data_IF_469734025246
#
_entry.id   IF_469734025246
#
_cell.length_a   1.000
_cell.length_b   1.000
_cell.length_c   1.000
_cell.angle_alpha   90.00
_cell.angle_beta   90.00
_cell.angle_gamma   90.00
#
_symmetry.space_group_name_H-M   'P 1'
#
loop_
_entity.id
_entity.type
_entity.pdbx_description
1 polymer ?
#
# COMPACT_ATOMS: atom_id res chain seq x y z
N UNK A 1 8.34 -18.17 49.35
CA UNK A 1 7.12 -17.34 48.56
C UNK A 1 7.69 -17.76 46.67
N UNK A 2 6.66 -18.37 45.92
CA UNK A 2 7.27 -18.52 44.45
C UNK A 2 6.82 -17.35 43.64
N UNK A 3 7.93 -16.93 43.30
CA UNK A 3 7.79 -15.62 42.16
C UNK A 3 6.92 -15.38 40.66
N UNK A 4 5.90 -15.63 41.12
CA UNK A 4 5.13 -15.25 40.17
C UNK A 4 5.87 -14.48 38.76
N UNK A 5 6.23 -15.80 37.67
CA UNK A 5 6.66 -14.88 36.39
C UNK A 5 5.65 -14.00 35.67
N UNK A 6 5.58 -12.78 35.53
CA UNK A 6 4.57 -11.92 35.18
C UNK A 6 4.93 -12.45 33.72
N UNK A 7 4.36 -13.22 32.56
CA UNK A 7 4.70 -13.01 31.45
C UNK A 7 4.68 -11.66 30.80
N UNK A 8 5.90 -10.96 30.06
CA UNK A 8 5.73 -10.02 29.66
C UNK A 8 4.46 -9.66 28.71
N UNK A 9 3.69 -8.59 28.86
CA UNK A 9 2.47 -7.99 27.49
C UNK A 9 3.02 -8.49 26.49
N UNK A 10 2.14 -9.13 25.59
CA UNK A 10 2.12 -9.21 24.15
C UNK A 10 1.44 -8.29 23.35
N UNK A 11 2.61 -7.71 22.46
CA UNK A 11 2.39 -6.40 21.08
C UNK A 11 2.61 -7.70 19.84
N UNK A 12 0.98 -7.78 19.53
CA UNK A 12 1.03 -7.83 18.08
C UNK A 12 1.31 -6.92 16.81
N UNK A 13 2.21 -7.12 15.87
CA UNK A 13 1.74 -6.42 14.77
C UNK A 13 1.67 -6.90 13.40
N UNK A 14 0.24 -6.64 12.99
CA UNK A 14 -0.34 -6.87 11.89
C UNK A 14 0.41 -6.63 10.80
N UNK A 15 1.22 -6.79 9.85
CA UNK A 15 1.67 -6.40 8.71
C UNK A 15 3.04 -5.95 8.72
N UNK A 16 3.84 -6.21 7.74
CA UNK A 16 5.21 -5.89 7.58
C UNK A 16 5.77 -5.11 6.59
N UNK A 17 4.60 -4.33 5.86
CA UNK A 17 4.92 -3.05 5.39
C UNK A 17 5.90 -1.77 6.46
N UNK A 18 5.72 -0.71 5.50
CA UNK A 18 6.77 0.75 6.41
C UNK A 18 6.06 0.57 7.64
N UNK A 19 4.43 0.43 8.00
CA UNK A 19 3.98 1.24 9.40
C UNK A 19 4.57 -0.10 10.04
N UNK A 20 4.21 -1.24 9.91
CA UNK A 20 4.19 -2.76 11.12
C UNK A 20 5.84 -2.80 10.90
N UNK A 21 6.90 -2.90 10.39
CA UNK A 21 8.26 -2.52 10.92
C UNK A 21 8.99 -1.64 11.07
N UNK A 22 8.40 -0.38 11.04
CA UNK A 22 8.71 0.97 11.96
C UNK A 22 7.86 0.27 13.50
N UNK A 23 7.00 -0.24 13.53
CA UNK A 23 5.92 -0.15 15.03
C UNK A 23 6.85 -1.39 15.67
N UNK A 24 7.30 -2.53 15.03
CA UNK A 24 8.18 -4.05 15.55
C UNK A 24 8.97 -3.46 15.87
N UNK A 25 10.04 -2.81 15.06
CA UNK A 25 11.14 -2.23 15.34
C UNK A 25 11.48 -1.49 16.65
N UNK A 26 10.58 -0.30 16.78
CA UNK A 26 10.59 0.54 17.78
C UNK A 26 9.69 -0.45 19.43
N UNK A 27 9.29 -1.43 19.02
CA UNK A 27 8.52 -2.28 20.00
C UNK A 27 9.96 -3.09 20.34
N UNK A 28 10.27 -3.50 20.22
CA UNK A 28 11.69 -4.77 20.20
C UNK A 28 12.86 -3.94 20.79
N UNK A 29 12.99 -2.84 20.63
CA UNK A 29 14.23 -1.92 21.83
C UNK A 29 13.61 -1.91 23.22
N UNK A 30 12.15 -2.27 23.15
CA UNK A 30 11.69 -2.21 24.78
C UNK A 30 11.76 -3.81 25.21
N UNK A 31 12.73 -4.23 26.04
CA UNK A 31 12.78 -5.21 26.82
C UNK A 31 11.68 -5.75 27.70
N UNK A 32 10.37 -4.63 27.77
CA UNK A 32 9.66 -5.57 28.72
C UNK A 32 8.38 -5.47 28.42
N UNK A 33 8.15 -6.30 26.48
CA UNK A 33 7.22 -6.75 26.35
C UNK A 33 7.94 -7.77 24.93
N UNK A 34 6.81 -8.62 24.70
CA UNK A 34 6.85 -9.89 23.91
C UNK A 34 6.64 -8.81 22.69
N UNK A 35 7.30 -9.10 21.37
CA UNK A 35 6.93 -8.98 20.00
C UNK A 35 6.77 -9.78 18.77
N UNK A 36 5.38 -9.86 18.44
CA UNK A 36 5.00 -10.56 17.67
C UNK A 36 4.68 -10.40 16.13
N UNK A 37 5.49 -10.04 15.40
CA UNK A 37 4.94 -9.65 13.56
C UNK A 37 3.84 -10.66 12.94
N UNK A 38 2.97 -10.68 12.78
CA UNK A 38 2.36 -11.53 11.53
C UNK A 38 1.96 -10.36 10.04
N UNK A 39 2.91 -11.64 9.40
CA UNK A 39 2.76 -11.17 7.76
C UNK A 39 2.72 -12.41 6.81
N UNK A 40 2.20 -12.20 5.70
CA UNK A 40 1.99 -13.26 4.43
C UNK A 40 3.23 -13.92 4.02
N UNK A 41 4.34 -13.23 4.45
CA UNK A 41 5.55 -13.75 3.67
C UNK A 41 6.62 -13.05 4.71
N UNK A 42 8.02 -13.52 4.58
CA UNK A 42 9.38 -12.94 5.33
C UNK A 42 9.91 -11.71 4.89
N UNK A 43 9.30 -10.99 3.88
CA UNK A 43 9.99 -10.19 2.75
C UNK A 43 9.67 -9.30 2.72
N UNK A 44 10.01 -7.95 2.89
CA UNK A 44 9.64 -6.65 3.15
C UNK A 44 9.67 -5.93 1.43
N UNK A 45 9.25 -5.83 0.62
CA UNK A 45 8.65 -5.13 -0.52
C UNK A 45 8.78 -3.84 -0.73
N UNK A 46 9.49 -3.06 -1.46
CA UNK A 46 9.79 -1.68 -1.74
C UNK A 46 8.30 -1.15 -2.68
N UNK A 47 7.77 -1.34 -2.33
CA UNK A 47 6.09 -1.40 -3.30
C UNK A 47 6.33 0.49 -3.68
N UNK A 48 6.89 1.39 -3.26
CA UNK A 48 6.64 2.69 -3.54
C UNK A 48 7.95 2.59 -4.88
N UNK A 49 8.48 1.75 -5.22
CA UNK A 49 9.40 1.81 -6.10
C UNK A 49 8.07 1.12 -7.84
N UNK A 50 6.96 0.54 -7.50
CA UNK A 50 6.42 0.38 -8.21
C UNK A 50 6.77 0.84 -10.31
N UNK A 51 6.20 2.21 -9.63
CA UNK A 51 6.58 3.52 -10.81
C UNK A 51 7.86 3.18 -11.20
N UNK A 52 8.80 3.30 -10.80
CA UNK A 52 10.28 2.79 -11.12
C UNK A 52 10.73 1.62 -12.16
N UNK A 53 9.49 0.80 -11.28
CA UNK A 53 10.17 -0.13 -12.48
C UNK A 53 9.29 -0.32 -13.98
N UNK A 54 8.27 0.28 -14.01
CA UNK A 54 7.38 0.47 -14.87
C UNK A 54 8.48 1.53 -16.05
N UNK A 55 8.98 2.77 -15.26
CA UNK A 55 10.36 3.82 -16.27
C UNK A 55 11.01 2.60 -16.59
N UNK A 56 11.38 1.49 -16.24
CA UNK A 56 12.65 0.97 -16.79
C UNK A 56 14.11 1.30 -15.62
N UNK A 57 13.75 1.70 -14.55
CA UNK A 57 14.96 2.51 -13.97
C UNK A 57 14.84 1.82 -12.63
N UNK A 58 14.28 0.67 -12.04
CA UNK A 58 14.42 -0.12 -11.20
C UNK A 58 14.28 -1.58 -11.39
N UNK A 59 14.82 -2.64 -11.07
CA UNK A 59 15.06 -4.03 -10.89
C UNK A 59 13.86 -4.82 -10.19
N UNK A 60 12.67 -5.44 -10.16
CA UNK A 60 12.38 -5.79 -8.82
C UNK A 60 12.42 -6.94 -7.94
N UNK A 61 13.68 -6.98 -8.21
CA UNK A 61 14.65 -8.31 -7.47
C UNK A 61 15.11 -7.34 -6.13
N UNK A 62 15.89 -5.64 -6.64
CA UNK A 62 16.75 -4.85 -5.56
C UNK A 62 15.33 -4.67 -4.75
N UNK A 63 13.99 -4.50 -4.97
CA UNK A 63 13.57 -3.87 -3.98
C UNK A 63 12.71 -5.03 -3.05
N UNK A 64 13.43 -6.16 -2.69
CA UNK A 64 13.00 -7.33 -2.56
C UNK A 64 14.09 -8.07 -1.16
N UNK A 65 13.45 -7.47 0.76
CA UNK A 65 14.56 -7.78 1.39
C UNK A 65 14.00 -8.55 2.35
N UNK A 66 15.08 -9.72 2.42
CA UNK A 66 14.50 -10.89 3.31
C UNK A 66 14.45 -10.44 4.62
N UNK A 67 13.68 -10.88 5.37
CA UNK A 67 13.65 -9.89 6.99
C UNK A 67 14.12 -10.71 8.21
N UNK A 68 14.77 -12.24 7.78
CA UNK A 68 15.26 -13.32 8.44
C UNK A 68 16.40 -12.92 9.35
N UNK A 69 17.02 -11.71 9.20
CA UNK A 69 18.20 -11.80 9.70
C UNK A 69 17.67 -10.51 10.08
N UNK A 70 17.24 -9.49 10.09
CA UNK A 70 16.39 -8.53 10.70
C UNK A 70 15.69 -8.96 12.23
N UNK A 71 14.83 -10.07 11.68
CA UNK A 71 14.01 -10.82 12.62
C UNK A 71 14.67 -11.24 14.20
N UNK A 72 15.83 -12.02 13.71
CA UNK A 72 16.60 -12.48 14.77
C UNK A 72 17.39 -11.60 15.37
N UNK A 73 18.01 -10.66 15.34
CA UNK A 73 18.89 -9.19 15.54
C UNK A 73 17.92 -9.10 17.07
N UNK A 74 16.75 -8.66 16.51
CA UNK A 74 15.77 -7.71 16.96
C UNK A 74 14.79 -9.09 17.93
N UNK A 75 15.13 -10.18 17.90
CA UNK A 75 14.32 -11.12 18.48
C UNK A 75 13.01 -11.45 18.10
N UNK A 76 12.53 -10.85 17.67
CA UNK A 76 11.13 -10.72 17.23
C UNK A 76 10.76 -12.42 16.90
N UNK A 77 9.70 -12.57 17.62
CA UNK A 77 8.49 -13.58 16.94
C UNK A 77 7.77 -13.24 15.86
N UNK A 78 7.76 -14.35 14.72
CA UNK A 78 7.02 -13.97 13.29
C UNK A 78 6.26 -14.99 13.02
N UNK A 79 5.16 -14.83 12.45
CA UNK A 79 3.90 -15.72 11.93
C UNK A 79 4.04 -15.26 10.35
N UNK A 80 4.16 -16.45 10.09
CA UNK A 80 4.00 -16.28 8.33
C UNK A 80 3.03 -16.48 7.83
N UNK A 81 1.79 -15.82 7.87
CA UNK A 81 0.24 -16.23 7.83
C UNK A 81 -0.36 -14.68 7.45
N UNK A 82 -1.78 -15.13 6.76
CA UNK A 82 -3.00 -13.63 6.40
C UNK A 82 -3.93 -13.88 7.84
N UNK A 83 -4.04 -12.87 8.46
CA UNK A 83 -5.55 -13.10 9.48
C UNK A 83 -6.86 -13.46 8.45
N UNK A 84 -7.45 -14.03 9.22
CA UNK A 84 -8.58 -14.74 8.53
C UNK A 84 -9.71 -14.05 9.15
N UNK A 85 -9.55 -14.08 10.78
CA UNK A 85 -10.73 -13.49 11.50
C UNK A 85 -9.58 -12.87 12.57
N UNK A 86 -10.68 -12.05 13.48
CA UNK A 86 -10.11 -11.41 14.20
C UNK A 86 -11.56 -11.19 15.32
N UNK A 87 -11.15 -11.66 16.46
CA UNK A 87 -12.09 -11.28 17.50
C UNK A 87 -11.56 -10.68 18.41
N UNK A 88 -11.74 -8.86 18.59
CA UNK A 88 -11.18 -8.33 19.02
C UNK A 88 -11.58 -8.43 20.89
N UNK A 89 -13.20 -8.83 21.10
CA UNK A 89 -13.60 -9.06 22.75
C UNK A 89 -12.87 -10.21 23.01
N UNK A 90 -11.60 -10.70 22.46
CA UNK A 90 -11.48 -12.17 23.06
C UNK A 90 -9.79 -11.74 23.11
N UNK A 91 -9.64 -11.02 22.31
CA UNK A 91 -8.03 -10.32 22.08
C UNK A 91 -7.63 -11.51 21.09
N UNK A 92 -8.01 -11.54 20.39
CA UNK A 92 -7.55 -12.87 19.57
C UNK A 92 -7.41 -13.09 18.05
N UNK A 93 -6.52 -13.21 17.35
CA UNK A 93 -6.45 -13.16 15.34
C UNK A 93 -6.45 -15.09 15.69
N UNK A 94 -7.24 -15.25 14.43
CA UNK A 94 -6.90 -16.56 13.68
C UNK A 94 -6.19 -16.41 12.45
N UNK A 95 -4.87 -16.59 12.79
CA UNK A 95 -4.23 -16.67 11.68
C UNK A 95 -3.75 -18.31 10.84
N UNK A 96 -4.43 -18.09 9.03
CA UNK A 96 -4.12 -18.97 8.32
C UNK A 96 -2.75 -19.36 7.87
N UNK A 97 -1.82 -19.53 7.55
CA UNK A 97 -0.49 -19.79 7.36
C UNK A 97 0.16 -20.67 7.55
N UNK A 98 1.86 -20.86 7.49
CA UNK A 98 2.73 -21.70 7.44
C UNK A 98 2.87 -21.03 9.14
N UNK A 99 3.05 -22.63 10.17
CA UNK A 99 3.46 -21.82 10.84
C UNK A 99 5.50 -21.88 11.14
N UNK A 100 5.71 -20.63 11.45
CA UNK A 100 7.79 -19.95 11.38
C UNK A 100 7.91 -20.05 12.43
N UNK A 101 8.57 -21.33 13.40
CA UNK A 101 9.24 -21.21 14.09
C UNK A 101 9.44 -19.62 15.00
N UNK A 102 9.44 -19.45 16.16
CA UNK A 102 9.66 -18.34 16.87
C UNK A 102 11.25 -18.53 16.94
N UNK A 103 12.02 -17.04 16.64
CA UNK A 103 13.49 -17.37 16.86
C UNK A 103 13.25 -16.43 17.83
N UNK A 104 13.85 -17.80 18.54
CA UNK A 104 13.72 -17.78 20.32
C UNK A 104 14.47 -16.80 21.02
N UNK A 105 14.04 -15.82 21.66
CA UNK A 105 14.44 -14.41 22.58
C UNK A 105 13.40 -15.50 22.84
N UNK A 106 14.66 -15.06 24.95
CA UNK A 106 13.77 -15.78 25.77
C UNK A 106 12.77 -15.69 26.42
N UNK A 107 11.41 -15.96 25.85
CA UNK A 107 9.88 -16.54 26.17
C UNK A 107 9.27 -17.38 26.73
N UNK A 108 8.34 -17.38 27.59
CA UNK A 108 7.92 -18.51 28.11
C UNK A 108 6.92 -18.85 27.05
N UNK A 109 6.57 -20.68 27.21
CA UNK A 109 5.41 -20.90 26.37
C UNK A 109 3.94 -20.27 26.42
N UNK A 110 3.40 -19.58 25.55
CA UNK A 110 1.99 -18.92 25.60
C UNK A 110 1.95 -19.33 23.95
N UNK A 111 1.57 -20.43 23.99
CA UNK A 111 0.73 -20.48 22.97
C UNK A 111 0.55 -20.65 21.29
N UNK A 112 2.18 -20.33 20.86
CA UNK A 112 2.10 -20.41 19.42
C UNK A 112 2.23 -21.94 19.31
N UNK A 113 1.21 -22.86 18.93
CA UNK A 113 0.65 -24.06 18.37
C UNK A 113 1.70 -24.69 17.59
N UNK A 114 1.95 -26.52 17.96
CA UNK A 114 3.71 -26.44 16.92
C UNK A 114 3.24 -26.68 15.53
N UNK A 115 4.25 -26.86 14.86
CA UNK A 115 4.44 -26.74 13.79
C UNK A 115 3.56 -27.38 12.84
N UNK A 116 2.48 -26.49 12.20
CA UNK A 116 1.28 -27.46 11.52
C UNK A 116 1.64 -27.29 10.23
N UNK A 117 0.89 -28.29 9.25
CA UNK A 117 0.85 -28.40 7.71
C UNK A 117 0.50 -27.18 6.78
N UNK A 118 1.11 -26.84 5.83
CA UNK A 118 -0.04 -25.49 4.83
C UNK A 118 -1.11 -25.83 4.93
N UNK A 119 -1.82 -24.64 5.38
CA UNK A 119 -3.35 -24.42 5.55
C UNK A 119 -3.64 -24.37 6.72
N UNK A 120 -2.47 -24.90 8.23
CA UNK A 120 -3.31 -24.69 9.33
C UNK A 120 -3.52 -22.97 9.78
N UNK A 121 -4.58 -23.33 10.60
CA UNK A 121 -5.14 -21.77 11.09
C UNK A 121 -4.54 -21.82 12.88
N UNK A 122 -3.89 -20.56 12.98
CA UNK A 122 -3.34 -20.76 14.41
C UNK A 122 -4.07 -19.61 15.15
N UNK A 123 -4.14 -19.48 16.10
CA UNK A 123 -4.88 -18.76 17.37
C UNK A 123 -3.68 -17.82 18.04
N UNK A 124 -3.78 -16.58 17.92
CA UNK A 124 -2.61 -15.19 18.67
C UNK A 124 -3.71 -14.54 19.15
N UNK A 125 -3.25 -14.88 20.69
CA UNK A 125 -3.52 -14.01 21.85
C UNK A 125 -2.84 -12.82 21.78
N UNK A 126 -3.37 -11.72 22.08
CA UNK A 126 -2.93 -9.87 21.92
C UNK A 126 -3.12 -9.34 23.06
N UNK A 127 -2.38 -8.89 23.95
CA UNK A 127 -2.20 -8.32 24.97
C UNK A 127 -2.77 -6.39 24.70
N UNK A 128 -2.49 -6.23 23.33
CA UNK A 128 -2.30 -5.21 22.39
C UNK A 128 -1.39 -5.46 20.88
N UNK A 129 -2.90 -4.66 20.14
CA UNK A 129 -2.44 -5.07 18.72
C UNK A 129 -2.38 -3.55 18.06
N UNK A 130 -1.18 -3.72 17.07
CA UNK A 130 -1.43 -2.77 16.08
C UNK A 130 -1.16 -2.97 14.73
N UNK A 131 -2.59 -2.95 14.06
CA UNK A 131 -3.31 -2.70 12.84
C UNK A 131 -2.42 -2.15 11.94
N UNK A 132 -1.19 -3.16 10.97
CA UNK A 132 -0.46 -2.03 9.78
C UNK A 132 -0.57 -2.88 9.12
N UNK A 133 -1.38 -3.20 8.06
CA UNK A 133 -1.74 -4.47 7.36
C UNK A 133 -1.75 -3.73 5.82
N UNK A 134 -1.80 -2.23 5.92
CA UNK A 134 -1.82 -1.68 4.38
C UNK A 134 -3.30 -2.09 4.22
N UNK A 135 -3.86 -1.77 2.80
CA UNK A 135 -4.63 -1.90 2.09
C UNK A 135 -4.46 -3.25 0.92
N UNK A 136 -5.39 -3.50 -0.05
CA UNK A 136 -5.13 -4.93 -0.80
C UNK A 136 -6.27 -4.35 -1.97
N UNK A 137 -5.54 -5.04 -3.06
CA UNK A 137 -6.69 -4.64 -4.75
C UNK A 137 -7.58 -5.04 -3.67
N UNK A 138 -9.19 -4.18 -4.26
CA UNK A 138 -10.36 -4.54 -4.20
C UNK A 138 -11.13 -5.87 -4.92
N UNK A 139 -11.81 -5.92 -5.22
CA UNK A 139 -12.44 -7.30 -6.26
C UNK A 139 -13.85 -6.94 -5.77
N UNK A 140 -14.12 -6.40 -6.80
CA UNK A 140 -15.86 -5.98 -6.97
C UNK A 140 -16.36 -6.86 -7.94
N UNK A 141 -17.56 -7.86 -8.25
CA UNK A 141 -17.95 -8.17 -8.71
C UNK A 141 -18.84 -7.35 -9.79
N UNK A 142 -17.29 -6.51 -10.74
CA UNK A 142 -18.04 -6.26 -11.82
C UNK A 142 -17.74 -7.07 -12.73
N UNK A 143 -18.77 -7.03 -14.37
CA UNK A 143 -18.70 -8.79 -14.84
C UNK A 143 -17.59 -8.09 -15.91
N UNK A 144 -16.91 -9.26 -16.24
CA UNK A 144 -15.70 -8.96 -17.19
C UNK A 144 -14.43 -8.90 -16.26
N UNK A 145 -14.35 -7.83 -15.47
CA UNK A 145 -13.30 -7.54 -14.79
C UNK A 145 -12.11 -8.27 -14.55
N UNK A 146 -12.21 -9.54 -13.70
CA UNK A 146 -11.29 -10.09 -13.36
C UNK A 146 -10.61 -11.03 -14.85
N UNK A 147 -10.88 -11.35 -15.38
CA UNK A 147 -9.94 -12.00 -16.62
C UNK A 147 -9.34 -10.66 -17.33
N UNK A 148 -9.80 -10.08 -17.59
CA UNK A 148 -9.48 -8.47 -18.34
C UNK A 148 -8.51 -7.46 -17.81
N UNK A 149 -8.65 -7.44 -16.54
CA UNK A 149 -7.57 -6.16 -15.83
C UNK A 149 -6.54 -6.78 -15.39
N UNK A 150 -5.38 -5.88 -15.47
CA UNK A 150 -4.20 -6.25 -14.53
C UNK A 150 -3.79 -5.24 -13.47
N UNK A 151 -3.90 -6.05 -12.47
CA UNK A 151 -3.58 -5.55 -10.78
C UNK A 151 -2.25 -5.31 -10.88
N UNK A 152 -2.04 -4.00 -10.08
CA UNK A 152 -0.68 -4.01 -10.17
C UNK A 152 -0.07 -3.81 -8.28
N UNK A 153 -0.04 -5.10 -7.70
CA UNK A 153 -0.19 -4.68 -5.99
C UNK A 153 1.00 -5.46 -5.64
N UNK A 154 2.41 -5.51 -6.74
CA UNK A 154 3.47 -5.95 -6.20
C UNK A 154 4.75 -5.49 -7.25
N UNK A 155 5.74 -5.49 -7.35
CA UNK A 155 7.13 -5.34 -8.11
C UNK A 155 6.95 -6.62 -9.27
N UNK A 156 6.69 -7.60 -9.26
CA UNK A 156 6.54 -8.72 -9.87
C UNK A 156 5.56 -8.55 -10.92
N UNK A 157 3.57 -7.53 -10.32
CA UNK A 157 3.20 -7.15 -11.25
C UNK A 157 3.20 -6.37 -12.28
N UNK A 158 4.03 -5.53 -11.54
CA UNK A 158 4.75 -4.05 -12.67
C UNK A 158 5.42 -4.61 -13.48
N UNK A 159 6.36 -5.52 -13.42
CA UNK A 159 7.16 -5.93 -14.81
C UNK A 159 6.42 -7.05 -15.73
N UNK A 160 5.53 -7.62 -14.85
CA UNK A 160 4.55 -8.56 -15.88
C UNK A 160 3.48 -7.27 -16.37
N UNK A 161 2.77 -6.66 -16.28
CA UNK A 161 2.73 -5.33 -17.14
C UNK A 161 3.49 -4.26 -17.70
N UNK A 162 4.64 -4.67 -17.56
CA UNK A 162 5.47 -3.81 -18.58
C UNK A 162 5.93 -4.53 -20.06
N UNK A 163 5.81 -6.21 -19.57
CA UNK A 163 5.83 -7.48 -20.32
C UNK A 163 4.56 -7.35 -21.18
N UNK A 164 3.77 -7.17 -20.90
CA UNK A 164 2.25 -7.20 -21.80
C UNK A 164 2.40 -5.81 -22.28
N UNK A 165 2.37 -4.43 -22.01
CA UNK A 165 2.45 -3.29 -22.76
C UNK A 165 3.42 -3.79 -23.91
N UNK A 166 4.64 -4.22 -23.71
CA UNK A 166 5.52 -4.54 -24.99
C UNK A 166 4.71 -5.60 -26.02
N UNK A 167 4.05 -6.74 -25.38
CA UNK A 167 3.50 -7.38 -26.36
C UNK A 167 2.46 -6.93 -27.56
N UNK A 168 1.78 -5.92 -26.77
CA UNK A 168 0.86 -5.27 -26.93
C UNK A 168 1.42 -4.57 -28.21
N UNK A 169 2.15 -3.82 -28.27
CA UNK A 169 2.95 -2.42 -29.01
C UNK A 169 3.66 -3.44 -30.07
N UNK A 170 3.84 -4.42 -30.04
CA UNK A 170 4.87 -5.50 -31.05
C UNK A 170 3.47 -5.66 -32.02
N UNK A 171 2.92 -6.18 -31.33
CA UNK A 171 1.43 -6.75 -32.17
C UNK A 171 0.51 -5.69 -33.26
N UNK A 172 0.85 -4.49 -32.49
CA UNK A 172 -0.03 -3.14 -32.91
C UNK A 172 0.86 -2.66 -34.38
N UNK A 173 1.93 -3.11 -34.51
CA UNK A 173 2.91 -2.66 -35.78
C UNK A 173 2.43 -3.31 -36.88
N UNK A 174 1.70 -5.02 -36.36
CA UNK A 174 0.74 -5.43 -37.93
C UNK A 174 -0.60 -5.49 -38.17
N UNK A 175 -1.09 -4.77 -37.53
CA UNK A 175 -2.65 -4.00 -37.18
C UNK A 175 -2.88 -2.61 -38.26
N UNK A 176 -4.02 -2.58 -38.76
CA UNK A 176 -4.40 -1.37 -39.06
C UNK A 176 -5.41 -0.46 -38.63
N UNK A 177 -5.28 0.52 -38.68
CA UNK A 177 -6.89 1.66 -38.13
C UNK A 177 -7.03 1.02 -36.95
N UNK A 178 -8.26 1.21 -36.84
CA UNK A 178 -8.61 1.13 -35.02
C UNK A 178 -8.30 -0.26 -33.63
N UNK A 179 -8.01 -1.02 -34.65
CA UNK A 179 -7.17 -2.47 -33.65
C UNK A 179 -5.51 -1.53 -33.47
N UNK A 180 -5.21 -0.57 -34.05
CA UNK A 180 -4.01 -0.16 -33.43
C UNK A 180 -4.59 1.29 -32.65
N UNK A 181 -5.22 1.66 -32.40
CA UNK A 181 -6.07 2.92 -31.72
C UNK A 181 -6.13 2.18 -30.19
N UNK A 182 -7.03 1.05 -30.66
CA UNK A 182 -7.57 -0.62 -29.17
C UNK A 182 -5.60 -0.28 -28.03
N UNK A 183 -5.12 -0.81 -29.05
CA UNK A 183 -4.02 -1.14 -28.76
C UNK A 183 -2.75 -0.04 -28.11
N UNK A 184 -3.12 1.26 -28.66
CA UNK A 184 -2.90 2.54 -27.70
C UNK A 184 -3.32 2.91 -26.97
N UNK A 185 -4.35 2.42 -26.53
CA UNK A 185 -5.61 2.74 -25.49
C UNK A 185 -5.03 1.98 -24.21
N UNK A 186 -5.08 2.67 -23.24
CA UNK A 186 -4.73 2.57 -21.96
C UNK A 186 -5.58 3.02 -20.74
N UNK A 187 -6.39 2.01 -20.10
CA UNK A 187 -7.20 2.51 -19.22
C UNK A 187 -6.90 2.12 -17.56
N UNK A 188 -6.48 3.16 -16.20
CA UNK A 188 -6.21 3.13 -15.04
C UNK A 188 -7.22 3.24 -14.31
N UNK A 189 -8.04 2.48 -13.45
CA UNK A 189 -9.34 2.79 -12.82
C UNK A 189 -8.42 2.84 -11.49
N UNK A 190 -8.23 4.19 -10.62
CA UNK A 190 -8.54 4.27 -9.36
C UNK A 190 -7.93 5.88 -9.38
N UNK A 191 -8.21 6.52 -8.02
CA UNK A 191 -8.10 7.74 -7.20
C UNK A 191 -7.59 8.29 -5.94
N UNK A 192 -6.39 6.74 -6.17
CA UNK A 192 -5.57 7.53 -5.29
C UNK A 192 -4.48 8.12 -5.40
N UNK A 193 -3.62 8.50 -4.80
CA UNK A 193 -2.07 8.62 -4.62
C UNK A 193 -1.42 8.18 -5.77
N UNK A 194 -1.11 6.79 -5.17
CA UNK A 194 -0.70 5.48 -5.93
C UNK A 194 -0.99 4.81 -7.28
N UNK A 195 -2.11 5.15 -7.49
CA UNK A 195 -2.70 5.00 -8.85
C UNK A 195 -2.71 6.26 -9.64
N UNK A 196 -2.97 7.32 -9.59
CA UNK A 196 -1.87 8.80 -10.42
C UNK A 196 -0.21 8.23 -10.33
N UNK A 197 0.08 7.69 -9.45
CA UNK A 197 1.39 7.61 -9.82
C UNK A 197 1.78 6.73 -10.45
N UNK A 198 1.27 5.39 -10.72
CA UNK A 198 1.13 4.36 -11.86
C UNK A 198 0.37 4.90 -12.84
N UNK A 199 -0.25 5.32 -12.91
CA UNK A 199 -1.09 6.48 -14.26
C UNK A 199 -0.07 7.16 -15.09
N UNK A 200 0.65 7.90 -14.56
CA UNK A 200 2.05 8.77 -14.98
C UNK A 200 3.11 7.99 -15.06
N UNK A 201 3.75 6.50 -14.37
CA UNK A 201 4.63 5.62 -14.71
C UNK A 201 4.17 5.14 -16.13
N UNK A 202 2.96 4.46 -16.48
CA UNK A 202 2.52 3.78 -17.37
C UNK A 202 2.74 5.14 -18.78
N UNK A 203 1.96 6.03 -18.66
CA UNK A 203 2.27 7.50 -19.34
C UNK A 203 3.48 6.99 -19.90
N UNK A 204 4.87 7.58 -19.28
CA UNK A 204 6.06 8.17 -19.44
C UNK A 204 6.49 6.38 -20.24
N UNK A 205 6.44 5.08 -19.42
CA UNK A 205 6.76 3.75 -20.26
C UNK A 205 6.30 3.94 -21.68
N UNK A 206 4.69 4.03 -22.08
CA UNK A 206 4.13 3.76 -23.03
C UNK A 206 4.66 4.42 -24.46
N UNK A 207 5.02 6.36 -24.00
CA UNK A 207 5.33 7.01 -24.79
C UNK A 207 6.61 6.47 -25.83
N UNK A 208 7.80 5.75 -24.37
CA UNK A 208 9.07 5.52 -24.74
C UNK A 208 8.93 3.99 -25.92
N UNK A 209 8.02 3.04 -25.08
CA UNK A 209 7.68 2.22 -26.01
C UNK A 209 7.24 2.17 -27.48
N UNK A 210 5.64 3.05 -27.49
CA UNK A 210 5.64 3.48 -28.78
C UNK A 210 6.57 4.15 -29.95
N UNK A 211 7.51 5.59 -29.00
CA UNK A 211 8.61 5.81 -30.16
C UNK A 211 8.97 4.54 -30.66
N UNK A 212 9.70 3.66 -29.76
CA UNK A 212 10.92 2.25 -29.91
C UNK A 212 10.52 1.69 -30.78
N UNK A 213 8.83 1.42 -31.31
CA UNK A 213 8.08 0.62 -32.20
C UNK A 213 8.16 1.62 -33.76
N UNK A 214 7.99 2.87 -33.67
CA UNK A 214 8.08 3.90 -34.82
C UNK A 214 6.78 4.16 -34.66
N UNK A 215 5.30 4.35 -33.72
CA UNK A 215 4.83 5.40 -33.48
C UNK A 215 5.23 6.54 -33.33
N UNK A 216 4.28 7.61 -33.72
CA UNK A 216 4.43 8.98 -33.69
C UNK A 216 4.01 8.94 -31.85
N UNK A 217 4.90 10.38 -31.60
CA UNK A 217 4.68 10.80 -30.04
C UNK A 217 3.05 11.45 -29.99
N UNK A 218 2.76 10.96 -28.63
CA UNK A 218 1.45 11.15 -28.57
C UNK A 218 0.38 10.31 -29.00
N UNK A 219 0.71 9.38 -29.85
CA UNK A 219 -0.36 8.57 -30.08
C UNK A 219 -1.03 7.20 -29.22
N UNK A 220 -0.35 7.07 -27.83
CA UNK A 220 -0.71 6.56 -27.01
C UNK A 220 -1.84 7.46 -26.05
N UNK A 221 -2.88 6.93 -26.02
CA UNK A 221 -4.41 7.08 -24.64
C UNK A 221 -3.85 7.11 -23.75
N UNK A 222 -3.98 7.64 -22.39
CA UNK A 222 -3.77 7.22 -21.40
C UNK A 222 -5.13 7.99 -20.52
N UNK A 223 -6.69 7.15 -20.02
CA UNK A 223 -7.29 7.21 -19.26
C UNK A 223 -7.22 7.13 -17.99
N UNK A 224 -7.90 7.34 -16.98
CA UNK A 224 -7.80 7.54 -15.42
C UNK A 224 -9.22 7.42 -15.18
N UNK A 225 -9.89 6.72 -14.58
CA UNK A 225 -11.24 6.49 -14.52
C UNK A 225 -11.46 6.75 -12.74
N UNK A 226 -12.22 7.34 -12.85
CA UNK A 226 -12.91 7.73 -10.56
C UNK A 226 -13.42 8.52 -10.57
N UNK A 227 -14.18 9.10 -9.69
CA UNK A 227 -14.62 9.73 -9.10
C UNK A 227 -14.56 11.31 -8.25
N UNK A 228 -14.47 12.31 -8.68
CA UNK A 228 -13.80 13.74 -8.65
C UNK A 228 -13.88 13.82 -7.03
N UNK A 229 -14.65 13.67 -6.40
CA UNK A 229 -14.37 13.86 -4.57
C UNK A 229 -12.99 12.92 -4.46
N UNK A 230 -12.98 11.80 -4.53
CA UNK A 230 -12.14 10.28 -4.25
C UNK A 230 -10.57 10.81 -4.76
N UNK A 231 -10.77 11.69 -6.05
CA UNK A 231 -9.40 12.19 -6.80
C UNK A 231 -8.34 12.75 -5.85
N UNK A 232 -7.37 11.64 -5.38
CA UNK A 232 -6.35 12.55 -4.40
C UNK A 232 -7.31 13.09 -3.20
N UNK A 233 -7.91 12.46 -2.27
CA UNK A 233 -8.67 12.77 -1.32
C UNK A 233 -7.48 12.70 -0.65
N UNK A 234 -7.95 13.97 0.09
CA UNK A 234 -6.70 14.81 1.12
C UNK A 234 -5.86 15.92 0.97
N UNK A 235 -5.96 16.19 -0.55
CA UNK A 235 -5.10 17.29 -1.18
C UNK A 235 -5.93 18.53 -0.79
N UNK A 236 -5.11 19.68 -0.13
CA UNK A 236 -5.80 21.16 -0.41
C UNK A 236 -6.37 20.94 -2.06
N UNK A 237 -7.59 21.85 -1.85
CA UNK A 237 -8.63 22.32 -3.53
C UNK A 237 -7.55 22.53 -4.29
N UNK A 238 -6.69 23.71 -4.15
CA UNK A 238 -5.88 24.06 -4.86
C UNK A 238 -4.58 23.22 -5.39
N UNK A 239 -4.13 22.41 -4.50
CA UNK A 239 -2.95 21.52 -5.04
C UNK A 239 -3.77 20.25 -5.87
N UNK A 240 -5.38 20.11 -5.31
CA UNK A 240 -5.53 19.17 -6.39
C UNK A 240 -6.07 19.23 -7.88
N UNK A 241 -6.44 21.28 -8.02
CA UNK A 241 -6.55 21.57 -9.13
C UNK A 241 -5.20 21.25 -9.64
N UNK A 242 -4.19 21.67 -9.35
CA UNK A 242 -3.02 22.22 -9.95
C UNK A 242 -2.53 21.04 -10.65
N UNK A 243 -3.00 19.68 -9.48
CA UNK A 243 -2.67 17.98 -10.29
C UNK A 243 -3.50 17.81 -11.19
N UNK A 244 -4.44 18.08 -11.70
CA UNK A 244 -5.66 17.69 -12.87
C UNK A 244 -5.35 18.26 -13.98
N UNK A 245 -4.76 19.25 -13.70
CA UNK A 245 -4.51 20.62 -15.03
C UNK A 245 -2.94 20.00 -15.41
N UNK A 246 -1.96 19.33 -14.79
CA UNK A 246 -0.87 19.27 -14.83
C UNK A 246 -0.83 17.56 -15.68
N UNK A 247 -2.14 16.65 -15.22
CA UNK A 247 -2.39 15.42 -15.70
C UNK A 247 -2.64 15.85 -17.17
N UNK A 248 -3.72 16.78 -17.45
CA UNK A 248 -4.32 16.54 -18.77
C UNK A 248 -2.78 17.56 -19.32
N UNK A 249 -1.95 19.09 -19.31
CA UNK A 249 -1.05 18.70 -20.18
C UNK A 249 -0.01 17.69 -20.46
N UNK A 250 0.01 16.43 -19.66
CA UNK A 250 0.91 15.08 -19.43
C UNK A 250 0.02 14.45 -20.37
N UNK A 251 -0.70 14.73 -21.11
CA UNK A 251 -1.46 13.75 -21.81
C UNK A 251 -2.48 12.89 -21.59
N UNK A 252 -2.84 12.65 -20.44
CA UNK A 252 -3.71 11.88 -19.01
C UNK A 252 -4.88 12.66 -19.08
N UNK A 253 -5.86 11.67 -19.65
CA UNK A 253 -7.02 12.55 -20.00
C UNK A 253 -7.98 11.67 -18.51
N UNK A 254 -8.67 12.74 -17.70
CA UNK A 254 -9.03 12.00 -16.38
C UNK A 254 -10.80 12.05 -16.63
N UNK A 255 -11.54 10.82 -16.52
CA UNK A 255 -12.65 10.53 -16.69
C UNK A 255 -13.41 10.51 -15.14
N UNK A 256 -13.61 11.34 -15.23
CA UNK A 256 -14.09 11.86 -13.56
C UNK A 256 -15.86 11.34 -13.34
N UNK A 257 -16.13 11.68 -12.48
CA UNK A 257 -17.79 10.72 -11.78
C UNK A 257 -18.35 9.64 -13.00
N UNK A 258 -17.46 8.74 -13.15
CA UNK A 258 -17.65 7.82 -14.26
C UNK A 258 -17.26 6.30 -13.43
N UNK A 259 -17.80 5.48 -13.27
CA UNK A 259 -17.49 4.44 -13.27
C UNK A 259 -16.72 3.34 -13.89
N UNK A 260 -16.33 1.81 -13.92
CA UNK A 260 -16.31 0.53 -15.08
C UNK A 260 -17.57 -0.09 -14.52
N UNK A 261 -18.51 0.11 -15.05
CA UNK A 261 -19.64 -0.58 -15.06
C UNK A 261 -19.55 -2.65 -15.40
N UNK A 262 -18.91 -2.84 -16.54
CA UNK A 262 -18.33 -4.19 -17.23
C UNK A 262 -17.47 -3.73 -18.33
N UNK A 263 -16.92 -4.92 -18.37
CA UNK A 263 -15.62 -5.55 -19.15
C UNK A 263 -15.80 -6.28 -20.27
N UNK A 264 -15.94 -5.76 -21.61
CA UNK A 264 -16.71 -6.97 -22.92
C UNK A 264 -15.21 -7.02 -23.52
N UNK A 265 -14.26 -8.56 -23.42
CA UNK A 265 -13.34 -8.51 -24.07
C UNK A 265 -12.26 -7.05 -23.87
N UNK A 266 -11.87 -6.42 -24.79
CA UNK A 266 -11.26 -5.68 -24.92
C UNK A 266 -12.31 -3.65 -25.11
N UNK A 267 -13.29 -3.80 -24.27
CA UNK A 267 -13.85 -2.69 -24.33
C UNK A 267 -14.37 -2.49 -22.43
N UNK A 268 -13.86 -1.61 -22.54
CA UNK A 268 -14.13 -1.08 -20.89
C UNK A 268 -15.44 -0.10 -20.72
N UNK A 269 -16.64 -0.68 -20.66
CA UNK A 269 -17.78 0.05 -20.21
C UNK A 269 -18.11 0.93 -18.76
N UNK A 270 -18.09 1.59 -19.03
CA UNK A 270 -18.72 2.99 -18.47
C UNK A 270 -20.18 3.12 -17.94
N UNK A 271 -20.24 2.79 -16.41
CA UNK A 271 -21.73 3.52 -15.94
C UNK A 271 -22.27 4.34 -16.69
N UNK A 272 -21.66 5.33 -17.04
CA UNK A 272 -22.42 6.57 -17.85
C UNK A 272 -22.93 6.05 -19.43
N UNK A 273 -22.64 4.86 -19.88
CA UNK A 273 -22.83 4.19 -21.22
C UNK A 273 -21.60 4.57 -22.29
N UNK A 274 -20.65 4.97 -21.38
CA UNK A 274 -19.71 5.23 -22.58
C UNK A 274 -18.83 3.85 -22.66
N UNK A 275 -17.97 3.77 -24.03
CA UNK A 275 -17.16 2.31 -24.25
C UNK A 275 -15.72 3.02 -24.57
N UNK A 276 -15.13 1.96 -23.46
CA UNK A 276 -13.36 2.93 -24.33
C UNK A 276 -13.10 1.56 -24.72
N UNK A 277 -12.59 1.24 -26.24
CA UNK A 277 -11.97 0.41 -26.86
C UNK A 277 -10.21 0.33 -26.20
N UNK A 278 -10.26 -0.51 -25.49
CA UNK A 278 -8.29 -1.04 -24.90
C UNK A 278 -8.12 -2.30 -24.56
N UNK A 279 -6.48 -2.92 -24.83
CA UNK A 279 -6.34 -3.24 -24.59
C UNK A 279 -5.59 -3.90 -23.66
N UNK A 280 -5.24 -2.75 -22.96
CA UNK A 280 -4.55 -2.67 -21.63
C UNK A 280 -5.95 -1.98 -20.50
N UNK A 281 -6.10 -2.63 -20.25
CA UNK A 281 -7.06 -2.22 -18.17
C UNK A 281 -5.96 -2.45 -16.91
N UNK A 282 -5.68 -1.42 -16.10
CA UNK A 282 -4.91 -1.58 -15.10
C UNK A 282 -6.27 -0.79 -13.78
N UNK A 283 -6.72 -2.48 -13.27
CA UNK A 283 -7.04 -2.16 -11.61
C UNK A 283 -6.52 -1.39 -10.29
N UNK A 284 -6.01 -0.04 -10.14
CA UNK A 284 -5.65 0.48 -9.18
C UNK A 284 -6.51 0.54 -7.92
N UNK A 285 -7.23 0.16 -7.75
CA UNK A 285 -8.39 0.57 -6.84
C UNK A 285 -7.84 -0.19 -5.73
N UNK A 286 -7.56 0.04 -4.28
CA UNK A 286 -7.44 -0.66 -3.53
C UNK A 286 -8.75 -0.60 -1.77
N UNK A 287 -8.76 -1.33 -1.02
CA UNK A 287 -9.97 -2.06 -0.04
C UNK A 287 -8.72 -2.65 1.39
N UNK A 288 -9.27 -2.03 2.41
CA UNK A 288 -8.88 -2.39 3.95
C UNK A 288 -9.02 -3.98 3.70
N UNK A 289 -8.51 -4.96 4.41
CA UNK A 289 -8.62 -6.47 4.69
C UNK A 289 -10.21 -6.29 5.25
N UNK A 290 -10.85 -7.48 4.88
CA UNK A 290 -12.39 -7.77 5.23
C UNK A 290 -12.17 -8.61 7.06
N UNK A 291 -10.33 -9.22 7.20
CA UNK A 291 -10.55 -9.30 9.07
C UNK A 291 -10.81 -8.15 9.61
N UNK A 292 -10.39 -6.62 8.97
CA UNK A 292 -10.63 -5.45 9.87
C UNK A 292 -11.86 -5.25 9.57
N UNK A 293 -12.55 -4.94 8.78
CA UNK A 293 -13.99 -4.57 8.47
C UNK A 293 -14.86 -5.22 9.29
N UNK A 294 -14.59 -6.69 9.49
CA UNK A 294 -15.56 -7.74 10.30
C UNK A 294 -14.92 -7.93 11.82
N UNK A 295 -14.30 -6.77 12.16
CA UNK A 295 -13.76 -7.18 13.68
C UNK A 295 -14.75 -6.51 15.09
N UNK A 296 -15.63 -5.94 14.29
CA UNK A 296 -16.30 -5.22 15.19
C UNK A 296 -16.02 -3.97 15.14
N UNK A 297 -15.19 -3.16 15.44
CA UNK A 297 -14.32 -1.86 15.30
C UNK A 297 -15.61 -1.04 15.03
N UNK A 298 -15.11 0.31 15.29
CA UNK A 298 -15.41 1.65 14.03
C UNK A 298 -14.59 1.39 12.81
N UNK A 299 -14.96 1.07 12.05
CA UNK A 299 -14.08 1.43 10.20
C UNK A 299 -14.89 1.99 9.39
N UNK A 300 -14.00 3.04 8.72
CA UNK A 300 -14.44 3.49 7.50
C UNK A 300 -14.40 1.91 6.24
N UNK A 301 -15.34 1.97 5.82
CA UNK A 301 -15.55 0.79 5.06
C UNK A 301 -14.45 0.93 3.89
N UNK A 302 -13.49 0.02 3.69
CA UNK A 302 -12.46 -0.15 2.11
C UNK A 302 -11.64 0.85 2.91
N UNK A 303 -11.31 2.07 3.86
CA UNK A 303 -10.20 3.05 4.27
C UNK A 303 -9.85 2.77 5.63
N UNK A 304 -9.87 1.80 6.59
CA UNK A 304 -9.45 1.79 7.56
C UNK A 304 -10.12 1.78 9.07
N UNK A 305 -9.04 1.31 10.07
CA UNK A 305 -9.79 1.38 11.47
C UNK A 305 -9.95 2.88 11.72
N UNK A 306 -10.66 3.31 12.44
CA UNK A 306 -11.18 4.79 13.21
C UNK A 306 -10.62 5.16 14.39
N UNK A 307 -9.36 5.94 14.36
CA UNK A 307 -8.67 6.12 15.41
C UNK A 307 -8.25 7.60 15.77
N UNK A 308 -8.19 7.66 17.14
CA UNK A 308 -7.73 9.36 17.36
C UNK A 308 -6.91 10.03 17.36
N UNK A 309 -6.37 11.03 17.22
CA UNK A 309 -5.20 11.58 17.18
C UNK A 309 -3.74 10.46 17.32
N UNK A 310 -3.93 10.31 18.67
CA UNK A 310 -2.44 9.79 19.50
C UNK A 310 -2.83 7.71 18.39
N UNK A 311 -3.42 7.86 17.21
CA UNK A 311 -3.46 6.64 16.70
C UNK A 311 -4.22 5.30 17.30
N UNK A 312 -5.18 5.73 18.24
CA UNK A 312 -5.87 4.39 19.13
C UNK A 312 -6.97 4.66 18.42
N UNK A 313 -7.61 2.92 18.45
CA UNK A 313 -8.85 3.13 18.38
C UNK A 313 -9.98 3.41 19.03
N UNK A 314 -10.76 4.12 18.53
CA UNK A 314 -12.43 4.74 19.01
C UNK A 314 -12.83 3.37 19.86
N UNK A 315 -13.16 2.61 19.31
CA UNK A 315 -13.56 1.49 19.66
C UNK A 315 -12.88 0.46 20.98
N UNK A 316 -11.74 0.38 20.79
CA UNK A 316 -10.67 -0.31 21.91
C UNK A 316 -9.03 0.52 21.90
N UNK A 317 -9.37 0.64 23.50
CA UNK A 317 -7.73 1.31 24.07
C UNK A 317 -6.56 0.43 23.85
N UNK A 318 -6.91 -0.66 23.69
CA UNK A 318 -5.77 -1.85 23.31
C UNK A 318 -5.42 -1.95 21.68
N UNK A 319 -6.65 -1.48 20.75
CA UNK A 319 -5.97 -1.64 19.31
C UNK A 319 -5.37 -0.06 18.88
N UNK A 320 -4.40 0.17 18.11
CA UNK A 320 -3.49 1.01 17.38
C UNK A 320 -3.86 0.48 16.01
N UNK A 321 -3.78 1.68 14.90
CA UNK A 321 -3.18 1.15 14.11
C UNK A 321 -3.06 2.52 12.99
N UNK A 322 -2.23 2.35 12.32
CA UNK A 322 -1.11 2.67 11.26
C UNK A 322 -1.21 2.93 9.75
N UNK A 323 -0.37 3.29 9.13
CA UNK A 323 -0.50 3.40 7.43
C UNK A 323 -1.87 3.17 6.82
N UNK A 324 -1.78 2.74 6.09
CA UNK A 324 -3.19 3.11 5.07
C UNK A 324 -4.45 2.28 5.22
N UNK A 325 -4.38 1.26 6.52
CA UNK A 325 -5.36 0.80 7.62
C UNK A 325 -5.71 1.47 8.47
N UNK A 326 -5.95 2.96 8.44
CA UNK A 326 -6.05 4.03 9.94
C UNK A 326 -6.78 4.46 9.11
N UNK A 327 -7.52 5.57 9.51
CA UNK A 327 -8.21 6.58 9.58
C UNK A 327 -8.35 7.55 10.78
N UNK A 328 -8.00 8.71 10.73
CA UNK A 328 -7.75 9.54 11.55
C UNK A 328 -8.63 10.35 12.00
N UNK A 329 -9.62 10.84 13.10
CA UNK A 329 -9.93 11.91 13.59
C UNK A 329 -9.50 13.13 13.45
N UNK A 330 -10.45 13.91 12.82
CA UNK A 330 -10.52 15.03 12.20
C UNK A 330 -9.41 15.49 11.31
N UNK A 331 -8.48 14.19 10.46
CA UNK A 331 -7.78 14.19 9.53
C UNK A 331 -8.67 13.64 8.13
N UNK A 332 -7.88 14.31 6.85
CA UNK A 332 -8.70 13.73 5.75
C UNK A 332 -7.86 12.40 5.67
N UNK A 333 -8.90 11.24 5.81
CA UNK A 333 -8.13 9.91 5.32
C UNK A 333 -8.08 10.05 3.80
N UNK A 334 -6.93 9.35 3.15
CA UNK A 334 -6.36 9.07 2.11
C UNK A 334 -5.09 8.33 2.18
N UNK A 335 -4.20 8.05 0.79
CA UNK A 335 -2.91 7.43 0.83
C UNK A 335 -1.80 8.19 1.42
N UNK A 336 -0.75 7.63 2.08
CA UNK A 336 0.23 8.27 2.88
C UNK A 336 1.28 7.62 1.74
N UNK A 337 2.54 8.56 2.27
CA UNK A 337 3.60 8.36 1.36
C UNK A 337 4.49 7.43 2.76
N UNK A 338 4.99 7.12 1.62
CA UNK A 338 5.73 5.19 2.05
C UNK A 338 6.48 5.98 4.08
N UNK A 339 6.86 6.75 3.91
CA UNK A 339 7.83 7.63 5.44
C UNK A 339 6.47 7.93 6.05
N UNK A 340 5.56 8.51 5.84
CA UNK A 340 4.79 8.93 6.84
C UNK A 340 3.89 7.84 7.25
N UNK A 341 3.55 6.39 6.52
CA UNK A 341 3.31 5.30 6.72
C UNK A 341 4.22 4.96 7.83
N UNK A 342 5.96 4.59 8.11
CA UNK A 342 6.48 4.53 8.67
C UNK A 342 6.90 5.44 10.47
N UNK A 343 6.39 6.59 9.73
CA UNK A 343 6.09 7.26 11.36
C UNK A 343 5.41 7.64 12.11
N UNK A 344 3.84 7.17 11.25
CA UNK A 344 2.40 6.53 12.34
C UNK A 344 2.53 5.13 13.03
N UNK A 345 3.70 4.05 12.26
CA UNK A 345 4.03 2.90 12.80
C UNK A 345 4.97 3.08 13.88
N UNK A 346 5.73 4.20 14.09
CA UNK A 346 6.53 4.17 15.03
C UNK A 346 5.39 4.66 16.40
N UNK A 347 5.32 6.05 15.99
CA UNK A 347 4.28 6.79 16.69
C UNK A 347 3.37 5.38 17.39
N UNK A 348 2.58 4.90 17.06
CA UNK A 348 1.67 3.74 17.42
C UNK A 348 2.43 2.81 18.64
N UNK A 349 3.73 2.53 18.17
CA UNK A 349 4.40 1.69 19.01
C UNK A 349 5.04 2.27 20.05
N UNK A 350 5.47 3.53 20.31
CA UNK A 350 5.83 4.73 21.49
C UNK A 350 4.36 4.75 22.07
N UNK A 351 3.11 4.74 21.21
CA UNK A 351 1.73 4.89 22.21
C UNK A 351 1.68 3.95 23.18
N UNK A 352 1.43 2.76 22.27
CA UNK A 352 1.05 1.42 23.21
C UNK A 352 2.75 1.31 24.00
N UNK A 353 3.86 1.58 24.30
CA UNK A 353 4.38 1.28 25.34
C UNK A 353 4.30 2.61 26.45
N UNK A 354 3.79 3.60 25.99
CA UNK A 354 3.02 4.85 26.93
C UNK A 354 2.44 4.09 27.74
N UNK A 355 0.98 4.09 26.92
CA UNK A 355 -0.27 3.26 27.57
C UNK A 355 0.14 2.20 28.40
N UNK A 356 1.08 1.26 28.23
CA UNK A 356 1.67 0.36 29.28
C UNK A 356 2.33 0.73 30.22
N UNK A 357 3.15 1.94 30.45
CA UNK A 357 3.47 2.60 31.01
C UNK A 357 3.02 3.98 32.31
N UNK A 358 1.18 4.10 31.50
CA UNK A 358 0.54 4.37 32.56
C UNK A 358 0.90 6.23 32.06
N UNK A 359 1.36 6.46 30.92
CA UNK A 359 1.70 7.86 30.62
C UNK A 359 1.12 8.29 29.66
N UNK A 360 1.11 9.73 29.24
CA UNK A 360 0.47 10.59 28.48
C UNK A 360 0.68 10.28 26.58
N UNK A 361 -0.02 9.62 25.89
CA UNK A 361 0.26 9.66 24.65
C UNK A 361 0.55 10.68 23.87
N UNK A 362 1.09 10.72 22.64
CA UNK A 362 1.24 11.77 21.51
C UNK A 362 0.46 11.59 20.44
N UNK A 363 0.35 12.90 19.83
CA UNK A 363 -0.72 12.81 18.93
C UNK A 363 0.18 12.65 17.29
N UNK A 364 -0.87 12.32 16.17
CA UNK A 364 -0.05 12.47 15.45
C UNK A 364 -0.54 13.72 14.67
N UNK A 365 0.49 14.79 14.12
CA UNK A 365 0.57 15.70 13.47
C UNK A 365 1.10 15.46 11.72
N UNK A 366 -0.16 15.53 10.90
CA UNK A 366 0.04 15.30 9.91
C UNK A 366 0.97 16.77 8.94
N UNK A 367 2.19 16.30 8.01
CA UNK A 367 3.26 17.11 8.22
C UNK A 367 2.48 18.07 7.27
N UNK A 368 2.63 19.58 7.44
CA UNK A 368 2.25 20.78 6.18
C UNK A 368 2.92 20.35 5.06
N UNK A 369 3.90 19.49 4.76
CA UNK A 369 4.88 19.27 3.49
C UNK A 369 4.33 18.94 2.43
N UNK A 370 4.75 19.67 1.26
CA UNK A 370 4.22 19.21 -0.30
C UNK A 370 4.04 17.82 -0.17
N UNK A 371 2.86 17.40 -0.65
CA UNK A 371 2.27 16.05 -1.07
C UNK A 371 3.21 15.97 -2.94
N UNK A 372 3.64 14.61 -3.30
CA UNK A 372 4.21 14.94 -4.87
C UNK A 372 3.73 13.23 -5.26
N UNK A 373 3.49 13.76 -6.81
CA UNK A 373 3.55 12.31 -7.49
C UNK A 373 4.64 12.00 -8.51
N UNK A 374 5.16 11.16 -7.71
CA UNK A 374 6.17 10.10 -8.27
C UNK A 374 5.91 9.98 -10.05
N UNK A 375 7.02 10.60 -11.29
CA UNK A 375 6.72 9.91 -12.34
C UNK A 375 7.52 8.93 -12.92
N UNK A 376 8.06 8.34 -12.19
CA UNK A 376 8.95 7.01 -12.34
C UNK A 376 10.47 7.51 -12.86
N UNK A 377 10.45 8.47 -13.76
CA UNK A 377 11.46 9.20 -14.08
C UNK A 377 12.08 10.85 -13.32
N UNK A 378 11.15 11.00 -12.25
CA UNK A 378 11.19 12.63 -11.42
C UNK A 378 9.77 12.53 -10.65
N UNK A 379 9.76 13.33 -10.60
CA UNK A 379 8.25 13.77 -10.08
C UNK A 379 7.46 14.85 -10.46
N UNK A 380 6.70 15.44 -10.46
CA UNK A 380 5.88 16.77 -10.18
C UNK A 380 5.47 16.71 -9.06
N UNK A 381 5.61 18.22 -8.58
CA UNK A 381 5.11 18.55 -6.98
C UNK A 381 3.89 19.38 -7.63
N UNK A 382 3.09 19.18 -6.21
CA UNK A 382 2.16 20.44 -6.03
C UNK A 382 2.23 21.19 -4.63
N UNK A 383 3.04 22.14 -4.94
CA UNK A 383 2.95 23.15 -3.50
C UNK A 383 3.15 24.28 -4.28
N UNK A 384 1.92 25.67 -4.06
CA UNK A 384 1.90 27.21 -3.80
C UNK A 384 2.54 27.93 -4.58
N UNK A 385 3.72 27.32 -5.34
CA UNK A 385 4.07 28.94 -6.78
C UNK A 385 5.51 27.98 -7.64
N UNK A 386 4.88 26.85 -7.59
CA UNK A 386 5.51 26.11 -9.19
C UNK A 386 5.83 25.06 -9.51
N UNK A 387 6.27 24.25 -10.43
CA UNK A 387 6.55 22.79 -10.59
C UNK A 387 8.41 22.69 -10.35
N UNK A 388 8.66 21.69 -9.02
CA UNK A 388 10.06 21.61 -8.89
C UNK A 388 10.76 20.67 -10.58
N UNK A 389 12.00 20.79 -10.39
CA UNK A 389 13.10 20.37 -11.68
C UNK A 389 12.95 18.64 -11.05
N UNK A 390 12.78 17.79 -11.94
CA UNK A 390 12.45 16.45 -11.62
C UNK A 390 13.49 16.08 -11.31
N UNK A 391 14.83 15.87 -11.01
CA UNK A 391 15.93 14.94 -10.90
C UNK A 391 16.42 15.45 -9.17
N UNK A 392 16.39 17.17 -8.80
CA UNK A 392 16.66 17.30 -7.12
C UNK A 392 15.65 16.62 -6.50
N UNK A 393 14.49 16.34 -7.06
CA UNK A 393 13.43 15.33 -5.86
C UNK A 393 13.77 13.85 -6.04
N UNK A 394 14.17 13.30 -7.28
CA UNK A 394 14.46 11.74 -7.09
C UNK A 394 15.53 11.97 -6.54
N UNK A 395 16.39 12.67 -6.18
CA UNK A 395 17.67 12.48 -5.17
C UNK A 395 16.99 12.41 -3.69
N UNK A 396 16.45 13.42 -3.42
CA UNK A 396 15.31 13.30 -2.00
C UNK A 396 14.82 12.38 -2.01
N UNK A 397 13.98 12.09 -2.54
CA UNK A 397 13.40 10.95 -2.51
C UNK A 397 14.35 9.62 -2.06
N UNK A 398 15.29 9.29 -3.52
CA UNK A 398 15.85 8.01 -2.73
C UNK A 398 16.76 9.00 -1.40
N UNK A 399 16.98 10.28 -0.98
CA UNK A 399 17.69 10.03 0.53
C UNK A 399 16.60 9.83 1.88
N UNK A 400 15.45 9.96 1.40
CA UNK A 400 14.18 9.68 2.54
C UNK A 400 13.86 7.86 2.54
N UNK A 401 14.30 7.45 1.46
CA UNK A 401 14.30 5.76 1.08
C UNK A 401 15.30 5.96 1.89
N UNK A 402 16.80 5.83 1.82
CA UNK A 402 18.03 5.28 1.97
C UNK A 402 17.75 5.61 3.92
N UNK A 403 17.53 6.62 4.06
CA UNK A 403 17.41 7.45 5.64
C UNK A 403 16.45 6.39 6.40
N UNK A 404 15.12 6.04 5.63
CA UNK A 404 14.16 5.48 5.93
C UNK A 404 14.85 3.87 6.67
N UNK A 405 15.27 3.42 5.30
CA UNK A 405 15.66 1.56 5.78
C UNK A 405 16.89 1.73 6.35
N UNK A 406 17.52 2.52 6.88
CA UNK A 406 19.53 2.84 7.82
C UNK A 406 18.55 3.00 8.76
N UNK A 407 17.09 3.75 8.94
CA UNK A 407 16.43 3.50 10.70
C UNK A 407 15.92 2.39 10.65
N UNK A 408 15.00 1.43 9.37
CA UNK A 408 14.52 0.56 10.31
C UNK A 408 15.35 -0.68 10.20
N UNK A 409 16.81 -0.31 9.92
CA UNK A 409 18.14 -1.25 9.89
C UNK A 409 17.98 -2.03 9.03
N UNK A 410 17.53 -2.15 7.86
CA UNK A 410 17.47 -2.86 6.42
C UNK A 410 18.09 -2.94 5.35
#
# INVERSE_FOLDING_TARGET
MGSVKHSLPRVVVVGAGYAGLSATRELSQNGNVEVVLVAPRRTFALLHRIPDVLAGVFRPREGMIDLRRWLRERQVSFVEGVVAHWDVRRRVLHVRGKSSRVVKGKAQKRGIGAASRKGAEHTLSYDYLVVACGKRPSKPRIPGLGPHAHVVDSLAASESLLHHVRNVLEKARKQRSEAVKESLTFVVCGESHEAIELAVALRGMVDDLAEKKGFDRGAPFVYVVGREDSFVKGLPSREREALLDWLEVSGITLLVDVDVQRVDGHHVVLDSGARIAARTLVWARVETPRFVESAGLAVEPGEGVFVSPDLVSVSDTRVFAAGDCCVVEGGSGGSLAFWEAAWQGRLAARNVLKMLEGRPLREWRVSRGARLVATGRGAALVRRRGVFSSVLFSWWRKFQEQRLLARLGL
#
